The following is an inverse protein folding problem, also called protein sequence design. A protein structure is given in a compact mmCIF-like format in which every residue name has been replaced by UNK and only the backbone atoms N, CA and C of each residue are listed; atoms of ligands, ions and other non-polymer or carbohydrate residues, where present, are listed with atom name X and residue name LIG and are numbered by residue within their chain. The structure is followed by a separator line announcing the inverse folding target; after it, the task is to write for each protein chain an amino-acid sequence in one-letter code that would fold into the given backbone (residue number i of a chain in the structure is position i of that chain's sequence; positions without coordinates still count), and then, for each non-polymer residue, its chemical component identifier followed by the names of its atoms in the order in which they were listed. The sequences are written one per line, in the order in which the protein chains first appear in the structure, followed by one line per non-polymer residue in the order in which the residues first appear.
data_IF_912364084233
#
_entry.id   IF_912364084233
#
_cell.length_a   1.000
_cell.length_b   1.000
_cell.length_c   1.000
_cell.angle_alpha   90.00
_cell.angle_beta   90.00
_cell.angle_gamma   90.00
#
_symmetry.space_group_name_H-M   'P 1'
#
loop_
_entity.id
_entity.type
_entity.pdbx_description
1 polymer ?
#
# COMPACT_ATOMS: atom_id res chain seq x y z
N UNK A 1 19.87 3.64 -9.48
CA UNK A 1 19.15 2.24 -9.68
C UNK A 1 17.48 3.07 -10.03
N UNK A 2 17.03 2.69 -11.24
CA UNK A 2 15.58 2.83 -11.39
C UNK A 2 14.62 2.06 -10.27
N UNK A 3 13.53 3.17 -9.65
CA UNK A 3 12.77 2.56 -8.51
C UNK A 3 12.25 0.98 -8.81
N UNK A 4 11.87 0.84 -10.18
CA UNK A 4 11.28 -0.28 -11.51
C UNK A 4 12.13 -1.46 -10.31
N UNK A 5 13.14 -1.21 -10.57
CA UNK A 5 14.25 -2.50 -10.64
C UNK A 5 14.37 -2.70 -8.77
N UNK A 6 14.37 -1.89 -8.21
CA UNK A 6 13.78 -2.20 -6.38
C UNK A 6 12.45 -2.84 -5.90
N UNK A 7 11.50 -2.31 -6.70
CA UNK A 7 10.11 -2.93 -6.70
C UNK A 7 10.57 -4.61 -6.82
N UNK A 8 11.20 -4.83 -8.30
CA UNK A 8 11.34 -6.36 -8.30
C UNK A 8 11.88 -7.31 -7.68
N UNK A 9 13.56 -6.61 -7.30
CA UNK A 9 14.28 -7.01 -6.04
C UNK A 9 13.45 -7.25 -5.00
N UNK A 10 12.99 -6.48 -4.31
CA UNK A 10 12.02 -6.27 -3.06
C UNK A 10 11.28 -7.54 -3.14
N UNK A 11 9.93 -7.40 -4.70
CA UNK A 11 9.28 -8.76 -4.66
C UNK A 11 9.59 -10.40 -4.48
N UNK A 12 10.83 -10.33 -5.37
CA UNK A 12 11.93 -11.55 -5.50
C UNK A 12 11.68 -12.00 -4.04
N UNK A 13 12.50 -11.35 -2.98
CA UNK A 13 13.14 -11.51 -1.83
C UNK A 13 12.23 -12.26 -1.02
N UNK A 14 11.02 -11.18 -0.81
CA UNK A 14 9.61 -11.61 -0.46
C UNK A 14 9.08 -12.68 -0.75
N UNK A 15 9.41 -13.28 -2.28
CA UNK A 15 8.31 -14.16 -2.68
C UNK A 15 9.52 -15.72 -1.88
N UNK A 16 10.96 -15.26 -1.58
CA UNK A 16 11.48 -16.59 -1.07
C UNK A 16 11.46 -16.28 0.62
N UNK A 17 11.55 -15.34 1.13
CA UNK A 17 11.57 -15.69 2.78
C UNK A 17 10.56 -15.82 3.39
N UNK A 18 9.63 -14.49 2.63
CA UNK A 18 7.90 -14.01 3.24
C UNK A 18 7.01 -14.76 2.96
N UNK A 19 6.75 -16.02 1.68
CA UNK A 19 5.75 -16.49 1.21
C UNK A 19 4.73 -16.36 2.14
N UNK A 20 3.63 -15.47 1.53
CA UNK A 20 2.26 -15.58 2.32
C UNK A 20 1.23 -16.34 1.49
N UNK A 21 0.37 -17.04 1.28
CA UNK A 21 -0.76 -17.61 0.79
C UNK A 21 -1.26 -16.45 0.27
N UNK A 22 -1.29 -15.03 1.14
CA UNK A 22 -2.28 -13.93 0.81
C UNK A 22 -1.94 -13.40 -0.10
N UNK A 23 -0.44 -13.13 -0.70
CA UNK A 23 0.44 -11.90 -1.15
C UNK A 23 0.79 -12.56 -2.40
N UNK A 24 0.04 -12.03 -3.38
CA UNK A 24 -0.07 -12.28 -4.92
C UNK A 24 1.52 -11.37 -5.89
N UNK A 25 2.76 -12.00 -5.39
CA UNK A 25 3.91 -11.84 -5.84
C UNK A 25 3.87 -11.63 -7.62
N UNK A 26 3.19 -12.13 -8.12
CA UNK A 26 2.61 -12.10 -9.64
C UNK A 26 2.39 -10.04 -9.96
N UNK A 27 1.48 -9.71 -9.30
CA UNK A 27 1.36 -8.70 -9.31
C UNK A 27 1.84 -7.50 -8.79
N UNK A 28 2.72 -7.71 -8.27
CA UNK A 28 3.52 -6.76 -7.55
C UNK A 28 4.67 -5.98 -8.28
N UNK A 29 4.47 -5.58 -9.31
CA UNK A 29 5.00 -4.99 -10.37
C UNK A 29 4.60 -3.97 -10.97
N UNK A 30 5.31 -2.76 -11.26
CA UNK A 30 4.53 -1.70 -12.68
C UNK A 30 3.66 -2.07 -13.33
N UNK A 31 1.97 -1.59 -13.31
CA UNK A 31 1.55 -1.64 -14.02
C UNK A 31 0.38 -2.05 -13.38
N UNK A 32 1.00 -3.04 -12.72
CA UNK A 32 -0.12 -3.90 -11.93
C UNK A 32 -0.37 -3.78 -10.37
N UNK A 33 0.25 -3.16 -9.51
CA UNK A 33 0.81 -2.74 -9.03
C UNK A 33 -0.65 -2.45 -7.68
N UNK A 34 -1.39 -2.77 -6.46
CA UNK A 34 -2.98 -2.46 -5.78
C UNK A 34 -2.35 -2.41 -4.78
N UNK A 35 -2.51 -0.92 -4.33
CA UNK A 35 -2.29 -0.47 -3.01
C UNK A 35 -3.26 0.02 -2.43
N UNK A 36 -4.51 0.28 -3.26
CA UNK A 36 -5.70 0.75 -2.36
C UNK A 36 -6.51 -0.38 -1.96
N UNK A 37 -7.02 -0.69 -0.95
CA UNK A 37 -7.78 -2.12 -0.49
C UNK A 37 -9.30 -2.19 -0.90
N UNK A 38 -9.59 -2.75 -1.65
CA UNK A 38 -10.68 -3.02 -2.47
C UNK A 38 -12.01 -3.05 -1.48
N UNK A 39 -11.82 -4.16 -0.73
CA UNK A 39 -12.76 -4.61 0.18
C UNK A 39 -12.91 -4.67 1.61
N UNK A 40 -12.11 -3.70 2.22
CA UNK A 40 -11.51 -3.78 3.49
C UNK A 40 -11.87 -2.15 4.39
N UNK A 41 -12.01 -1.08 3.15
CA UNK A 41 -12.22 0.18 3.66
C UNK A 41 -12.96 0.47 4.76
N UNK A 42 -14.07 0.26 5.18
CA UNK A 42 -15.12 0.03 6.13
C UNK A 42 -14.16 -0.49 7.68
N UNK A 43 -13.48 -1.51 7.75
CA UNK A 43 -12.58 -1.94 8.56
C UNK A 43 -11.49 -1.39 8.82
N UNK A 44 -10.43 -0.88 8.24
CA UNK A 44 -10.09 -0.30 7.99
C UNK A 44 -9.93 1.12 8.65
N UNK A 45 -11.22 1.97 8.43
CA UNK A 45 -11.39 3.16 8.96
C UNK A 45 -12.01 3.18 9.91
N UNK A 46 -12.61 2.14 10.88
CA UNK A 46 -12.63 1.50 12.50
C UNK A 46 -11.11 1.30 13.08
N UNK A 47 -10.66 0.93 12.54
CA UNK A 47 -8.73 0.70 12.85
C UNK A 47 -8.66 1.89 13.65
N UNK A 48 -8.56 2.47 12.63
CA UNK A 48 -8.08 3.98 11.93
C UNK A 48 -8.08 5.03 13.46
N UNK A 49 -9.46 4.93 13.23
CA UNK A 49 -10.36 5.60 14.86
C UNK A 49 -9.66 4.76 16.01
N UNK A 50 -9.58 3.98 16.19
CA UNK A 50 -9.09 3.39 17.15
C UNK A 50 -7.20 3.87 17.47
N UNK A 51 -6.46 4.05 16.47
CA UNK A 51 -5.48 4.12 16.80
C UNK A 51 -5.03 5.52 17.07
N UNK A 52 -6.84 6.90 16.72
CA UNK A 52 -6.16 8.36 17.25
C UNK A 52 -5.60 8.27 18.46
N UNK A 53 -6.10 7.73 19.63
CA UNK A 53 -5.11 8.05 20.60
C UNK A 53 -3.65 7.90 21.01
N UNK A 54 -2.83 7.19 20.20
CA UNK A 54 -1.86 6.51 19.54
C UNK A 54 -1.15 7.47 18.36
N UNK A 55 -1.75 8.61 17.91
CA UNK A 55 -1.28 9.57 16.34
C UNK A 55 -0.94 10.83 17.58
N UNK A 56 0.28 11.13 17.52
CA UNK A 56 1.34 12.39 18.06
C UNK A 56 1.25 13.55 16.71
N UNK A 57 0.30 13.18 15.61
CA UNK A 57 0.76 14.64 14.53
C UNK A 57 -0.48 15.41 15.09
N UNK A 58 -0.11 16.53 14.73
CA UNK A 58 -1.77 17.76 14.44
C UNK A 58 -1.15 18.85 13.23
N UNK A 59 -1.69 19.16 12.34
CA UNK A 59 -3.42 18.24 12.31
C UNK A 59 -2.82 16.70 11.92
N UNK A 60 -3.84 15.68 12.22
CA UNK A 60 -3.82 14.64 11.60
C UNK A 60 -4.03 14.40 9.90
N UNK A 61 -3.85 13.76 8.83
CA UNK A 61 -4.52 13.42 7.71
C UNK A 61 -5.40 12.64 8.25
N UNK A 62 -6.61 12.92 7.63
CA UNK A 62 -8.06 12.04 7.40
C UNK A 62 -7.63 11.06 7.20
N UNK A 63 -8.61 9.89 7.05
CA UNK A 63 -8.59 8.61 6.66
C UNK A 63 -8.50 8.53 4.66
N UNK A 64 -9.65 9.47 4.72
CA UNK A 64 -9.91 9.66 2.80
C UNK A 64 -8.71 10.72 2.23
N UNK A 65 -8.01 11.39 2.79
CA UNK A 65 -6.70 12.38 2.42
C UNK A 65 -5.91 11.21 2.14
N UNK A 66 -5.70 9.85 3.40
CA UNK A 66 -4.67 9.10 3.27
C UNK A 66 -4.63 8.17 1.79
N UNK A 67 -5.80 7.68 1.80
CA UNK A 67 -6.89 6.63 0.78
C UNK A 67 -6.73 7.07 -0.58
N UNK A 68 -6.96 8.56 -0.72
CA UNK A 68 -7.05 9.43 -1.70
C UNK A 68 -5.05 9.87 -2.22
N UNK A 69 -4.12 9.87 -1.05
CA UNK A 69 -2.97 9.62 -1.70
C UNK A 69 -2.15 8.76 -2.19
N UNK A 70 -3.17 7.29 -1.54
CA UNK A 70 -2.26 6.14 -2.11
C UNK A 70 -3.10 5.69 -3.11
N UNK A 71 -3.99 6.00 -3.36
CA UNK A 71 -4.49 6.19 -4.97
C UNK A 71 -4.09 6.78 -6.02
N UNK A 72 -3.29 8.15 -5.94
CA UNK A 72 -2.68 9.03 -6.29
C UNK A 72 -1.51 8.16 -7.03
N UNK A 73 -0.39 7.73 -5.64
CA UNK A 73 0.84 7.15 -6.07
C UNK A 73 0.35 5.58 -6.96
N UNK A 74 -0.41 4.52 -6.32
CA UNK A 74 -0.90 3.55 -7.31
C UNK A 74 -1.04 4.26 -8.77
N UNK A 75 -1.71 5.00 -8.99
CA UNK A 75 -2.22 5.40 -10.58
C UNK A 75 -0.28 6.13 -11.28
N UNK A 76 0.39 6.88 -10.38
CA UNK A 76 1.55 7.10 -10.75
C UNK A 76 2.57 6.37 -10.79
N UNK A 77 2.63 5.42 -10.26
CA UNK A 77 3.78 3.71 -10.41
C UNK A 77 2.94 3.27 -11.84
N UNK A 78 1.80 2.77 -11.36
CA UNK A 78 1.19 2.02 -12.94
C UNK A 78 1.28 2.72 -14.12
N UNK A 79 1.16 4.31 -14.18
CA UNK A 79 1.19 4.78 -15.41
C UNK A 79 2.92 5.25 -16.00
N UNK A 80 3.87 4.72 -15.17
CA UNK A 80 5.24 4.84 -15.40
C UNK A 80 5.68 4.15 -16.47
#
# INVERSE_FOLDING_TARGET
MKDGDLLKQAADHKSVFFRAAWANYETDRVGTLQLSPPDRVADLHADYRKMAPMMFDDPRLTFDEILDRIARLEKRINGA
#
